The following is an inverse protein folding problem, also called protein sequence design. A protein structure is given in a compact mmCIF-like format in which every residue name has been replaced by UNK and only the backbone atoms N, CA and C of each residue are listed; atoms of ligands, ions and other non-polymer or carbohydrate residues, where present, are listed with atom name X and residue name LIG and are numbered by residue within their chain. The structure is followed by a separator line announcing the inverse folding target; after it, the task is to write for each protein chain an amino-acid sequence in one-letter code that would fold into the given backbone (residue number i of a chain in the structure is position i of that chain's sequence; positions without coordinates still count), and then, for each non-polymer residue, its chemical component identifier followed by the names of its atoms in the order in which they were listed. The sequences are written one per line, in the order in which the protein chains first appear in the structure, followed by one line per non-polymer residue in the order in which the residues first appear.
data_IF_437491930280
#
_entry.id   IF_437491930280
#
_cell.length_a   1.000
_cell.length_b   1.000
_cell.length_c   1.000
_cell.angle_alpha   90.00
_cell.angle_beta   90.00
_cell.angle_gamma   90.00
#
_symmetry.space_group_name_H-M   'P 1'
#
loop_
_entity.id
_entity.type
_entity.pdbx_description
1 polymer ?
#
# COMPACT_ATOMS: atom_id res chain seq x y z
N UNK A 1 -14.76 10.80 47.06
CA UNK A 1 -13.66 10.66 45.97
C UNK A 1 -13.01 10.59 45.86
N UNK A 2 -12.90 9.37 44.75
CA UNK A 2 -11.78 8.78 44.23
C UNK A 2 -11.09 9.32 43.04
N UNK A 3 -9.79 8.99 43.41
CA UNK A 3 -8.87 9.70 42.79
C UNK A 3 -8.47 8.94 41.04
N UNK A 4 -8.39 10.14 40.20
CA UNK A 4 -8.13 9.99 38.72
C UNK A 4 -6.60 8.67 38.72
N UNK A 5 -6.90 7.24 38.67
CA UNK A 5 -5.99 6.85 38.19
C UNK A 5 -5.11 6.83 36.96
N UNK A 6 -3.84 7.28 37.05
CA UNK A 6 -3.07 7.56 35.68
C UNK A 6 -3.08 6.48 34.63
N UNK A 7 -3.74 7.39 33.24
CA UNK A 7 -3.01 6.71 31.97
C UNK A 7 -2.12 6.65 32.12
N UNK A 8 -1.29 5.36 31.90
CA UNK A 8 -0.21 4.75 31.74
C UNK A 8 0.12 5.37 30.08
N UNK A 9 0.84 5.90 29.82
CA UNK A 9 1.50 6.19 28.38
C UNK A 9 1.61 4.95 27.80
N UNK A 10 0.88 4.28 26.76
CA UNK A 10 1.44 2.98 26.55
C UNK A 10 2.62 3.74 25.48
N UNK A 11 3.65 3.26 25.70
CA UNK A 11 4.84 2.81 25.06
C UNK A 11 3.96 2.75 23.05
N UNK A 12 4.42 3.77 22.69
CA UNK A 12 4.18 3.02 20.86
C UNK A 12 4.78 1.85 20.45
N UNK A 13 3.95 0.70 20.35
CA UNK A 13 4.76 -0.38 19.84
C UNK A 13 5.08 -0.08 18.49
N UNK A 14 6.26 -0.53 18.42
CA UNK A 14 6.44 -0.72 17.00
C UNK A 14 6.51 -1.76 16.11
N UNK A 15 5.33 -1.59 14.69
CA UNK A 15 5.07 -3.13 13.85
C UNK A 15 6.07 -3.26 13.24
N UNK A 16 6.57 -4.50 13.20
CA UNK A 16 7.47 -4.50 12.36
C UNK A 16 6.87 -5.39 10.91
N UNK A 17 7.28 -4.87 9.54
CA UNK A 17 6.98 -4.85 8.59
C UNK A 17 7.91 -5.10 7.57
N UNK A 18 7.22 -6.51 6.48
CA UNK A 18 7.85 -6.80 5.29
C UNK A 18 6.75 -6.64 4.28
N UNK A 19 7.81 -6.07 3.24
CA UNK A 19 6.82 -6.46 1.78
C UNK A 19 6.93 -7.44 1.33
N UNK A 20 6.30 -8.29 0.92
CA UNK A 20 6.29 -9.23 0.21
C UNK A 20 5.43 -9.35 -1.55
N UNK A 21 6.36 -8.73 -2.16
CA UNK A 21 6.88 -8.43 -3.91
C UNK A 21 6.54 -9.35 -4.49
N UNK A 22 6.47 -9.59 -6.02
CA UNK A 22 6.81 -10.28 -7.45
C UNK A 22 5.87 -10.21 -7.73
N UNK A 23 5.70 -10.66 -9.08
CA UNK A 23 5.29 -10.61 -10.74
C UNK A 23 4.03 -11.69 -10.50
N UNK A 24 3.07 -11.52 -11.30
CA UNK A 24 1.58 -11.82 -11.13
C UNK A 24 2.02 -13.59 -11.55
N UNK A 25 1.15 -14.83 -10.76
CA UNK A 25 1.55 -16.14 -10.59
C UNK A 25 2.76 -16.27 -9.99
N UNK A 26 3.70 -15.60 -9.15
CA UNK A 26 4.72 -15.95 -8.76
C UNK A 26 4.26 -16.99 -7.64
N UNK A 27 3.70 -16.74 -7.15
CA UNK A 27 3.11 -17.38 -5.75
C UNK A 27 2.66 -16.22 -4.24
N UNK A 28 3.33 -15.26 -4.55
CA UNK A 28 2.91 -14.41 -3.31
C UNK A 28 1.88 -15.13 -2.33
N UNK A 29 0.86 -14.89 -2.62
CA UNK A 29 -0.41 -15.60 -1.69
C UNK A 29 0.03 -16.99 -0.88
N UNK A 30 0.67 -17.92 -1.69
CA UNK A 30 1.06 -19.07 -0.74
C UNK A 30 1.84 -18.69 0.09
N UNK A 31 3.09 -17.65 -0.21
CA UNK A 31 4.08 -17.85 0.32
C UNK A 31 3.58 -17.34 1.41
N UNK A 32 2.77 -16.00 1.66
CA UNK A 32 2.26 -15.41 2.93
C UNK A 32 1.60 -16.25 3.50
N UNK A 33 0.51 -17.30 2.95
CA UNK A 33 -0.12 -18.49 3.73
C UNK A 33 1.06 -19.60 4.36
N UNK A 34 2.46 -19.64 3.93
CA UNK A 34 3.29 -20.38 4.78
C UNK A 34 4.45 -19.63 6.00
N UNK A 35 3.97 -18.17 5.44
CA UNK A 35 3.99 -17.62 6.84
C UNK A 35 3.60 -17.51 8.15
N UNK A 36 2.21 -17.24 7.89
CA UNK A 36 0.95 -17.28 8.75
C UNK A 36 1.30 -18.44 9.33
N UNK A 37 1.60 -19.87 8.86
CA UNK A 37 1.40 -21.31 9.60
C UNK A 37 2.31 -21.38 10.61
N UNK A 38 3.77 -20.39 10.55
CA UNK A 38 4.54 -20.72 11.37
C UNK A 38 4.37 -19.24 12.85
N UNK A 39 3.29 -18.01 11.99
CA UNK A 39 3.51 -17.01 12.93
C UNK A 39 3.55 -17.55 14.61
N UNK A 40 3.90 -17.06 14.73
CA UNK A 40 4.09 -17.41 16.84
C UNK A 40 2.65 -16.99 17.80
N UNK A 41 2.46 -17.87 18.91
CA UNK A 41 0.86 -18.04 19.07
C UNK A 41 0.69 -16.59 19.96
N UNK A 42 1.58 -15.77 20.38
CA UNK A 42 1.72 -14.52 20.72
C UNK A 42 1.35 -13.48 20.55
N UNK A 43 1.82 -13.25 18.78
CA UNK A 43 2.01 -12.57 18.04
C UNK A 43 0.70 -12.12 17.22
N UNK A 44 0.54 -10.39 17.49
CA UNK A 44 -1.15 -10.96 16.30
C UNK A 44 -0.22 -9.97 14.76
N UNK A 45 -0.76 -11.13 13.62
CA UNK A 45 -0.16 -10.10 12.74
C UNK A 45 -1.15 -9.87 11.44
N UNK A 46 -0.82 -8.74 10.88
CA UNK A 46 -1.77 -7.82 9.82
C UNK A 46 -1.30 -8.16 8.49
N UNK A 47 -2.53 -8.19 7.59
CA UNK A 47 -2.02 -8.23 6.21
C UNK A 47 -2.75 -7.21 5.38
N UNK A 48 -1.78 -6.25 4.34
CA UNK A 48 -2.46 -5.68 3.31
C UNK A 48 -2.00 -6.43 1.94
N UNK A 49 -3.26 -6.66 1.59
CA UNK A 49 -3.52 -7.24 0.30
C UNK A 49 -3.92 -6.00 -0.72
N UNK A 50 -3.07 -5.80 -1.47
CA UNK A 50 -3.18 -4.70 -2.56
C UNK A 50 -3.74 -5.29 -3.82
N UNK A 51 -4.98 -5.67 -4.49
CA UNK A 51 -5.06 -6.31 -5.66
C UNK A 51 -6.15 -5.18 -6.23
N UNK A 52 -5.66 -5.52 -7.69
CA UNK A 52 -6.31 -4.98 -8.91
C UNK A 52 -7.56 -5.78 -9.50
N UNK A 53 -8.44 -5.16 -9.14
CA UNK A 53 -9.85 -5.66 -9.53
C UNK A 53 -10.55 -5.43 -8.65
N UNK A 54 -12.24 -5.58 -9.02
CA UNK A 54 -12.82 -5.86 -8.38
C UNK A 54 -13.83 -6.51 -6.90
N UNK A 55 -12.96 -8.08 -7.48
CA UNK A 55 -13.27 -9.18 -6.89
C UNK A 55 -11.78 -9.73 -6.50
N UNK A 56 -11.53 -9.36 -5.07
CA UNK A 56 -10.61 -9.93 -4.43
C UNK A 56 -9.84 -10.96 -3.90
N UNK A 57 -9.58 -11.78 -4.67
CA UNK A 57 -9.95 -13.30 -4.46
C UNK A 57 -8.97 -13.98 -3.76
N UNK A 58 -7.12 -12.96 -3.64
CA UNK A 58 -6.02 -13.27 -2.53
C UNK A 58 -6.76 -13.13 -1.35
N UNK A 59 -7.53 -11.91 -0.95
CA UNK A 59 -7.97 -11.67 0.16
C UNK A 59 -8.78 -12.55 0.85
N UNK A 60 -9.66 -12.54 0.13
CA UNK A 60 -10.90 -14.20 0.28
C UNK A 60 -10.81 -15.14 0.55
N UNK A 61 -9.36 -15.58 -0.15
CA UNK A 61 -8.83 -17.02 0.05
C UNK A 61 -8.10 -17.15 1.78
N UNK A 62 -7.45 -15.53 1.83
CA UNK A 62 -6.39 -15.74 2.92
C UNK A 62 -7.38 -15.43 4.10
N UNK A 63 -8.47 -14.72 4.22
CA UNK A 63 -9.72 -14.72 5.32
C UNK A 63 -10.06 -16.22 5.49
N UNK A 64 -10.40 -16.87 4.54
CA UNK A 64 -11.06 -17.93 4.78
C UNK A 64 -10.19 -19.27 5.04
N UNK A 65 -8.56 -19.24 4.89
CA UNK A 65 -7.61 -20.07 5.81
C UNK A 65 -6.93 -19.38 7.00
N UNK A 66 -7.44 -18.38 7.26
CA UNK A 66 -7.04 -17.54 8.53
C UNK A 66 -8.36 -17.86 9.52
N UNK A 67 -8.40 -18.72 10.48
CA UNK A 67 -9.36 -18.64 11.28
C UNK A 67 -9.25 -18.46 12.31
N UNK A 68 -8.02 -17.81 12.41
CA UNK A 68 -7.21 -17.42 13.98
C UNK A 68 -7.90 -15.63 14.12
N UNK A 69 -8.37 -15.96 15.40
CA UNK A 69 -8.47 -14.10 15.78
C UNK A 69 -7.27 -13.20 15.98
N UNK A 70 -6.30 -13.78 15.75
CA UNK A 70 -5.03 -12.98 15.87
C UNK A 70 -4.52 -12.66 14.44
N UNK A 71 -5.21 -12.50 13.51
CA UNK A 71 -4.77 -12.35 12.19
C UNK A 71 -5.89 -11.27 11.43
N UNK A 72 -5.44 -10.06 11.44
CA UNK A 72 -6.44 -9.28 10.52
C UNK A 72 -5.85 -9.12 8.86
N UNK A 73 -6.61 -9.40 8.06
CA UNK A 73 -6.82 -9.10 6.44
C UNK A 73 -7.51 -8.32 6.36
N UNK A 74 -6.69 -7.15 5.67
CA UNK A 74 -7.17 -5.54 5.12
C UNK A 74 -7.08 -5.79 3.59
N UNK A 75 -8.04 -5.89 2.79
CA UNK A 75 -7.87 -5.46 1.14
C UNK A 75 -7.89 -4.29 1.13
N UNK A 76 -6.66 -3.86 0.05
CA UNK A 76 -7.24 -2.63 -0.34
C UNK A 76 -7.07 -2.26 -2.07
N UNK A 77 -8.51 -2.59 -2.45
CA UNK A 77 -8.98 -2.58 -3.42
C UNK A 77 -8.49 -0.98 -4.89
N UNK A 78 -7.03 -1.73 -4.98
CA UNK A 78 -6.53 -0.69 -6.43
C UNK A 78 -7.39 -0.19 -7.43
N UNK A 79 -8.21 0.64 -6.92
CA UNK A 79 -9.03 1.68 -8.66
C UNK A 79 -7.65 2.08 -9.39
N UNK A 80 -8.15 2.44 -10.93
CA UNK A 80 -7.26 2.22 -11.56
C UNK A 80 -6.39 3.75 -11.52
N UNK A 81 -4.78 2.94 -11.82
CA UNK A 81 -3.87 4.23 -12.11
C UNK A 81 -3.74 5.53 -11.22
N UNK A 82 -2.77 5.63 -10.58
CA UNK A 82 -1.65 7.06 -10.30
C UNK A 82 -2.04 7.36 -8.81
N UNK A 83 -3.12 7.61 -8.68
CA UNK A 83 -3.58 8.52 -7.32
C UNK A 83 -3.99 7.67 -5.96
N UNK A 84 -4.59 6.91 -6.09
CA UNK A 84 -5.54 5.73 -5.39
C UNK A 84 -4.92 4.74 -4.77
N UNK A 85 -3.71 4.79 -4.90
CA UNK A 85 -2.93 3.03 -4.20
C UNK A 85 -2.21 3.84 -3.15
N UNK A 86 -1.28 5.02 -2.93
CA UNK A 86 -0.59 5.49 -2.01
C UNK A 86 -2.04 6.06 -0.90
N UNK A 87 -3.24 6.84 -1.19
CA UNK A 87 -4.08 7.09 -0.41
C UNK A 87 -4.44 5.89 0.23
N UNK A 88 -5.19 4.97 -0.62
CA UNK A 88 -5.51 3.85 0.23
C UNK A 88 -4.59 2.99 0.72
N UNK A 89 -3.46 3.24 0.93
CA UNK A 89 -2.39 2.75 2.05
C UNK A 89 -2.22 3.39 3.30
N UNK A 90 -2.02 4.47 2.92
CA UNK A 90 -1.94 5.46 4.15
C UNK A 90 -3.35 5.29 4.85
N UNK A 91 -4.53 4.98 4.29
CA UNK A 91 -5.90 4.94 5.13
C UNK A 91 -5.61 3.15 5.83
N UNK A 92 -5.06 2.30 5.03
CA UNK A 92 -5.31 1.00 5.28
C UNK A 92 -4.28 0.87 6.40
N UNK A 93 -2.65 1.46 6.39
CA UNK A 93 -2.20 1.49 7.63
C UNK A 93 -2.12 2.34 8.80
N UNK A 94 -3.04 3.23 8.31
CA UNK A 94 -3.65 3.88 9.76
C UNK A 94 -4.84 3.21 10.36
N UNK A 95 -5.71 2.72 9.62
CA UNK A 95 -6.88 1.89 10.33
C UNK A 95 -6.08 0.49 11.13
N UNK A 96 -4.99 -0.16 10.60
CA UNK A 96 -4.38 -1.44 10.95
C UNK A 96 -3.41 -1.00 12.44
N UNK A 97 -2.91 0.18 11.89
CA UNK A 97 -1.82 0.60 13.28
C UNK A 97 -2.91 0.87 14.36
N UNK A 98 -3.77 1.88 14.35
CA UNK A 98 -4.51 2.07 15.15
C UNK A 98 -6.12 1.31 15.90
N UNK A 99 -6.38 0.58 15.07
CA UNK A 99 -7.18 -0.23 15.49
C UNK A 99 -7.24 -1.68 16.41
N UNK A 100 -5.85 -2.39 15.35
CA UNK A 100 -5.20 -3.83 15.75
C UNK A 100 -3.85 -3.46 16.22
N UNK A 101 -2.55 -2.61 16.01
CA UNK A 101 -1.43 -2.70 16.55
C UNK A 101 -0.46 -3.78 16.80
N UNK A 102 -0.74 -4.26 15.37
CA UNK A 102 -0.12 -5.94 15.37
C UNK A 102 1.57 -5.76 15.65
N UNK A 103 1.71 -7.30 15.90
CA UNK A 103 3.34 -7.35 16.07
C UNK A 103 4.38 -6.81 15.03
N UNK A 104 3.75 -7.44 13.74
CA UNK A 104 3.80 -8.03 12.46
C UNK A 104 3.43 -7.51 11.54
N UNK A 105 3.37 -6.81 10.77
CA UNK A 105 2.20 -6.22 9.33
C UNK A 105 3.29 -6.63 7.86
N UNK A 106 2.19 -7.34 7.39
CA UNK A 106 2.86 -8.17 5.54
C UNK A 106 1.68 -7.16 4.66
N UNK A 107 2.69 -6.76 3.63
CA UNK A 107 2.21 -5.83 2.68
C UNK A 107 2.57 -6.90 0.88
N UNK A 108 1.17 -7.20 0.77
CA UNK A 108 1.30 -7.84 -0.61
C UNK A 108 1.24 -6.99 -1.49
N UNK A 109 2.05 -6.31 -2.41
CA UNK A 109 1.37 -5.34 -3.44
C UNK A 109 1.21 -6.09 -4.87
N UNK A 110 0.29 -5.38 -5.55
CA UNK A 110 -0.03 -5.82 -6.76
C UNK A 110 0.91 -6.13 -7.76
N UNK A 111 0.81 -7.08 -8.47
CA UNK A 111 1.80 -8.04 -8.99
C UNK A 111 2.57 -7.13 -10.25
N UNK A 112 1.59 -6.18 -10.55
CA UNK A 112 1.84 -5.42 -12.01
C UNK A 112 1.89 -3.88 -11.02
N UNK A 113 1.79 -3.33 -10.35
CA UNK A 113 2.03 -2.75 -9.34
C UNK A 113 3.51 -1.94 -8.88
N UNK A 114 3.95 -0.98 -8.37
CA UNK A 114 5.22 -0.47 -8.27
C UNK A 114 5.30 -0.03 -6.39
N UNK A 115 6.08 -1.61 -6.69
CA UNK A 115 6.79 -2.01 -5.30
C UNK A 115 7.46 -0.73 -4.20
N UNK A 116 8.25 -0.14 -4.89
CA UNK A 116 9.28 1.01 -4.67
C UNK A 116 8.10 2.35 -3.54
N UNK A 117 7.13 2.59 -4.35
CA UNK A 117 5.83 3.37 -3.79
C UNK A 117 5.63 2.99 -2.69
N UNK A 118 5.51 1.74 -2.13
CA UNK A 118 4.63 1.33 -1.06
C UNK A 118 6.05 1.56 -0.10
N UNK A 119 7.05 1.35 -0.33
CA UNK A 119 8.05 1.03 0.45
C UNK A 119 8.41 2.78 1.13
N UNK A 120 8.13 3.86 -0.31
CA UNK A 120 8.86 5.28 -0.02
C UNK A 120 7.37 5.72 1.10
N UNK A 121 6.05 5.50 0.93
CA UNK A 121 4.92 5.24 1.68
C UNK A 121 4.97 4.91 3.59
N UNK A 122 5.86 3.75 3.29
CA UNK A 122 5.97 3.17 4.62
C UNK A 122 7.58 4.07 5.59
N UNK A 123 8.09 4.47 4.49
CA UNK A 123 9.60 5.39 4.74
C UNK A 123 9.29 6.84 5.36
N UNK A 124 8.16 7.10 5.34
CA UNK A 124 7.27 8.31 5.32
C UNK A 124 7.63 8.58 7.13
N UNK A 125 7.98 10.22 7.10
CA UNK A 125 8.21 10.42 8.69
C UNK A 125 7.40 10.44 9.32
N UNK A 126 6.00 10.74 8.93
CA UNK A 126 4.89 10.00 9.53
C UNK A 126 4.46 8.94 10.49
N UNK A 127 5.40 7.91 9.55
CA UNK A 127 5.29 6.47 10.03
C UNK A 127 6.97 5.94 10.78
N UNK A 128 7.53 6.89 11.28
CA UNK A 128 9.31 6.52 11.44
C UNK A 128 9.37 5.71 12.90
N UNK A 129 8.09 6.22 13.78
CA UNK A 129 8.03 6.15 15.23
C UNK A 129 7.36 4.69 15.72
N UNK A 130 6.59 4.28 14.33
CA UNK A 130 5.51 3.06 14.50
C UNK A 130 5.78 1.93 13.78
N UNK A 131 6.34 1.87 12.54
CA UNK A 131 6.95 0.82 11.57
C UNK A 131 8.49 0.69 11.84
N UNK A 132 8.68 -0.69 11.41
CA UNK A 132 10.32 -0.71 11.37
C UNK A 132 10.19 -1.86 10.35
N UNK A 133 10.75 -1.56 9.40
CA UNK A 133 10.74 -2.35 7.67
C UNK A 133 11.60 -3.10 8.14
N UNK A 134 11.13 -4.05 7.79
CA UNK A 134 12.40 -5.35 7.84
C UNK A 134 12.93 -5.90 6.40
N UNK A 135 13.25 -7.07 6.07
CA UNK A 135 13.77 -7.52 4.54
C UNK A 135 12.35 -7.48 3.83
N UNK A 136 12.97 -7.06 2.86
CA UNK A 136 11.87 -7.03 1.50
C UNK A 136 11.66 -8.21 0.61
N UNK A 137 10.84 -8.74 0.70
CA UNK A 137 10.95 -10.42 -0.12
C UNK A 137 10.65 -10.48 -1.76
N UNK A 138 10.90 -10.70 -2.32
CA UNK A 138 10.31 -10.81 -3.73
C UNK A 138 10.10 -12.10 -3.99
N UNK A 139 8.97 -12.94 -4.46
CA UNK A 139 8.52 -14.02 -4.89
C UNK A 139 8.53 -14.03 -6.46
N UNK A 140 9.14 -15.66 -7.25
CA UNK A 140 9.46 -15.33 -8.50
C UNK A 140 9.46 -16.51 -9.12
N UNK A 141 8.91 -16.87 -9.75
CA UNK A 141 8.50 -17.94 -10.39
C UNK A 141 10.39 -18.56 -11.45
N UNK A 142 11.01 -19.35 -11.06
CA UNK A 142 11.79 -20.28 -11.05
C UNK A 142 12.51 -20.19 -12.46
N UNK A 143 11.30 -20.53 -13.50
CA UNK A 143 11.54 -20.61 -14.69
C UNK A 143 10.96 -19.33 -15.36
N UNK A 144 10.61 -18.38 -14.71
CA UNK A 144 10.49 -16.88 -15.70
C UNK A 144 11.26 -16.46 -16.54
N UNK A 145 12.51 -16.50 -16.54
CA UNK A 145 13.57 -16.11 -17.65
C UNK A 145 13.71 -17.16 -18.57
N UNK A 146 13.84 -18.37 -18.37
CA UNK A 146 13.66 -19.60 -19.34
C UNK A 146 12.47 -19.65 -20.11
N UNK A 147 11.40 -18.96 -19.44
CA UNK A 147 9.51 -19.32 -20.48
C UNK A 147 9.57 -17.98 -21.10
N UNK A 148 10.88 -17.06 -20.92
CA UNK A 148 10.44 -15.63 -21.70
C UNK A 148 9.23 -15.05 -20.89
N UNK A 149 8.21 -15.66 -20.17
CA UNK A 149 7.10 -15.33 -19.28
C UNK A 149 7.25 -13.98 -18.27
N UNK A 150 6.57 -13.47 -19.06
CA UNK A 150 6.90 -11.54 -18.07
C UNK A 150 7.86 -11.35 -17.61
N UNK A 151 9.06 -11.52 -17.93
CA UNK A 151 10.66 -10.88 -18.07
C UNK A 151 10.19 -9.65 -18.68
N UNK A 152 9.79 -9.64 -19.76
CA UNK A 152 9.77 -8.19 -20.10
C UNK A 152 8.99 -7.21 -19.74
N UNK A 153 8.57 -7.65 -18.29
CA UNK A 153 7.47 -6.16 -18.10
C UNK A 153 8.45 -5.71 -17.49
N UNK A 154 7.91 -3.94 -17.76
CA UNK A 154 8.94 -2.76 -17.15
C UNK A 154 9.08 -3.40 -15.38
N UNK A 155 8.04 -3.47 -14.59
CA UNK A 155 7.57 -3.65 -13.44
C UNK A 155 8.16 -4.83 -12.69
N UNK A 156 8.87 -6.09 -13.74
CA UNK A 156 9.36 -7.20 -13.10
C UNK A 156 10.42 -6.72 -12.18
N UNK A 157 11.41 -6.06 -13.13
CA UNK A 157 12.85 -6.04 -12.79
C UNK A 157 12.82 -4.93 -10.98
N UNK A 158 12.08 -4.20 -10.78
CA UNK A 158 11.62 -3.32 -9.70
C UNK A 158 10.88 -4.09 -8.82
N UNK A 159 10.22 -5.14 -8.86
CA UNK A 159 9.66 -6.36 -7.87
C UNK A 159 11.21 -6.98 -7.27
N UNK A 160 11.99 -7.31 -8.53
CA UNK A 160 13.34 -8.17 -7.85
C UNK A 160 14.67 -7.22 -7.28
N UNK A 161 14.29 -5.92 -7.84
CA UNK A 161 15.75 -5.14 -7.53
C UNK A 161 15.64 -4.80 -5.97
N UNK A 162 13.70 -4.35 -5.10
CA UNK A 162 14.01 -3.67 -4.23
C UNK A 162 14.09 -5.19 -3.26
N UNK A 163 14.42 -6.41 -3.82
CA UNK A 163 14.08 -7.52 -2.55
C UNK A 163 15.64 -7.14 -2.04
N UNK A 164 15.47 -7.76 -1.16
CA UNK A 164 16.70 -8.71 -0.07
C UNK A 164 17.00 -9.88 0.26
N UNK A 165 15.73 -9.86 0.05
CA UNK A 165 15.32 -12.09 -0.35
C UNK A 165 14.79 -12.47 -1.73
N UNK A 166 14.99 -13.32 -2.59
CA UNK A 166 14.62 -13.60 -3.41
C UNK A 166 13.95 -14.75 -3.73
N UNK A 167 12.80 -15.48 -3.32
CA UNK A 167 12.41 -16.88 -3.46
C UNK A 167 12.21 -17.07 -5.06
N UNK A 168 12.72 -17.75 -5.48
CA UNK A 168 12.77 -18.63 -6.48
C UNK A 168 11.64 -19.92 -6.10
N UNK A 169 10.45 -19.32 -6.62
CA UNK A 169 9.08 -20.18 -6.21
C UNK A 169 9.19 -21.46 -7.42
N UNK A 170 8.30 -22.61 -6.79
CA UNK A 170 7.80 -23.76 -8.01
C UNK A 170 9.15 -24.08 -7.91
N UNK A 171 10.27 -24.49 -7.62
CA UNK A 171 11.62 -25.15 -7.85
C UNK A 171 11.26 -26.23 -8.06
N UNK A 172 10.46 -27.21 -7.54
CA UNK A 172 10.20 -28.76 -8.13
C UNK A 172 9.51 -28.71 -9.61
N UNK A 173 9.59 -27.53 -10.29
CA UNK A 173 9.45 -27.46 -11.44
C UNK A 173 10.60 -27.19 -12.36
N UNK A 174 11.47 -26.60 -11.96
CA UNK A 174 12.90 -26.35 -12.70
C UNK A 174 13.59 -26.60 -12.68
N UNK A 175 14.42 -26.75 -13.83
CA UNK A 175 15.71 -27.67 -13.58
C UNK A 175 16.76 -26.34 -13.45
N UNK A 176 18.05 -27.11 -12.67
CA UNK A 176 19.05 -26.28 -12.29
C UNK A 176 19.62 -25.04 -13.19
N UNK A 177 19.62 -25.48 -14.70
CA UNK A 177 19.72 -24.40 -15.54
C UNK A 177 18.94 -23.12 -15.02
N UNK A 178 17.55 -23.03 -14.86
CA UNK A 178 16.58 -22.29 -14.68
C UNK A 178 17.48 -21.31 -13.49
N UNK A 179 17.78 -21.53 -12.69
CA UNK A 179 18.32 -21.30 -10.94
C UNK A 179 19.50 -20.44 -11.58
N UNK A 180 20.35 -21.22 -12.17
CA UNK A 180 21.45 -20.24 -12.80
C UNK A 180 21.02 -19.14 -13.42
N UNK A 181 20.01 -19.13 -14.45
CA UNK A 181 19.69 -18.16 -15.05
C UNK A 181 19.18 -16.79 -14.30
N UNK A 182 18.53 -17.11 -13.22
CA UNK A 182 17.50 -16.22 -12.72
C UNK A 182 18.98 -15.44 -11.82
N UNK A 183 19.64 -16.41 -10.79
CA UNK A 183 20.93 -15.78 -10.03
C UNK A 183 22.17 -14.73 -11.20
N UNK A 184 22.46 -15.17 -12.12
CA UNK A 184 23.18 -14.35 -13.10
C UNK A 184 22.64 -13.26 -13.43
N UNK A 185 21.20 -13.18 -13.61
CA UNK A 185 20.19 -11.82 -14.22
C UNK A 185 20.24 -10.99 -12.77
N UNK A 186 19.85 -11.60 -11.78
CA UNK A 186 19.94 -10.58 -10.49
C UNK A 186 21.34 -10.12 -9.89
N UNK A 187 22.12 -10.76 -10.63
CA UNK A 187 23.46 -10.02 -10.34
C UNK A 187 24.49 -9.28 -11.38
N UNK A 188 23.64 -9.39 -12.72
CA UNK A 188 24.60 -8.88 -13.60
C UNK A 188 23.82 -8.31 -14.45
N UNK A 189 22.44 -8.43 -14.32
CA UNK A 189 21.65 -7.23 -14.92
C UNK A 189 20.88 -6.06 -13.70
N UNK A 190 20.39 -6.75 -13.20
CA UNK A 190 20.14 -5.80 -11.63
C UNK A 190 21.08 -4.99 -10.96
N UNK A 191 22.75 -5.85 -10.76
CA UNK A 191 23.46 -5.36 -9.78
C UNK A 191 23.03 -5.35 -7.89
N UNK A 192 21.73 -6.59 -8.18
CA UNK A 192 21.34 -7.01 -7.14
C UNK A 192 22.08 -7.54 -6.18
N UNK A 193 22.59 -7.97 -4.79
CA UNK A 193 23.11 -8.47 -4.31
C UNK A 193 21.51 -9.57 -3.05
N UNK A 194 21.08 -9.31 -3.70
CA UNK A 194 19.96 -10.32 -2.76
C UNK A 194 20.11 -11.88 -2.69
N UNK A 195 20.04 -11.94 -1.70
CA UNK A 195 19.84 -13.51 -0.86
C UNK A 195 19.16 -14.40 -2.01
N UNK A 196 19.35 -15.26 -3.02
CA UNK A 196 18.52 -16.78 -3.69
C UNK A 196 18.12 -17.63 -2.61
N UNK A 197 16.58 -17.91 -2.55
CA UNK A 197 16.46 -19.09 -1.75
C UNK A 197 15.77 -20.26 -3.02
N UNK A 198 15.77 -21.20 -2.88
CA UNK A 198 15.08 -21.92 -3.75
C UNK A 198 13.69 -22.25 -2.89
N UNK A 199 11.81 -22.21 -3.24
CA UNK A 199 11.32 -23.14 -2.40
C UNK A 199 9.82 -23.42 -3.86
N UNK A 200 8.93 -24.14 -2.45
CA UNK A 200 8.53 -24.84 -3.30
C UNK A 200 7.01 -24.47 -2.34
N UNK A 201 5.80 -24.21 -2.96
CA UNK A 201 4.61 -23.36 -2.76
C UNK A 201 5.08 -22.68 -1.71
N UNK A 202 6.13 -21.61 -1.98
CA UNK A 202 6.21 -20.37 -1.34
C UNK A 202 6.96 -20.71 -0.05
N UNK A 203 7.14 -21.96 0.09
CA UNK A 203 7.56 -22.46 1.99
C UNK A 203 8.76 -21.31 1.95
N UNK A 204 8.94 -20.22 3.10
CA UNK A 204 9.75 -19.64 3.43
C UNK A 204 9.92 -20.08 5.04
N UNK A 205 11.24 -19.60 5.61
CA UNK A 205 11.60 -19.85 6.77
C UNK A 205 11.22 -18.12 7.66
N UNK A 206 9.93 -18.23 8.47
CA UNK A 206 9.79 -16.90 9.24
C UNK A 206 11.05 -16.34 9.46
N UNK A 207 12.48 -17.11 9.58
CA UNK A 207 13.74 -16.47 10.85
C UNK A 207 14.39 -15.46 9.32
N UNK A 208 13.58 -16.07 7.67
CA UNK A 208 14.06 -15.00 6.40
C UNK A 208 13.65 -13.76 6.55
N UNK A 209 12.23 -13.03 7.06
CA UNK A 209 11.80 -11.76 7.47
C UNK A 209 12.31 -10.86 8.25
N UNK A 210 13.45 -11.41 8.92
CA UNK A 210 14.23 -10.68 9.99
C UNK A 210 15.39 -10.10 9.36
N UNK A 211 15.65 -8.60 9.67
CA UNK A 211 16.66 -7.64 9.33
C UNK A 211 16.32 -6.55 8.76
N UNK A 212 17.44 -5.45 8.83
CA UNK A 212 17.48 -4.26 7.88
C UNK A 212 17.12 -4.69 6.47
N UNK A 213 16.11 -3.94 6.03
CA UNK A 213 16.27 -3.38 3.78
C UNK A 213 17.19 -2.71 3.69
N UNK A 214 17.97 -2.93 2.15
CA UNK A 214 18.72 -1.86 1.61
C UNK A 214 18.01 -1.51 0.55
N UNK A 215 16.77 -1.59 0.75
CA UNK A 215 15.91 -1.03 -1.04
C UNK A 215 16.47 0.30 -1.41
N UNK A 216 16.56 1.15 -0.48
CA UNK A 216 17.20 2.91 -0.28
C UNK A 216 18.85 2.71 -1.65
N UNK A 217 19.09 1.31 -1.41
CA UNK A 217 20.66 1.50 -2.66
C UNK A 217 20.29 1.17 -3.58
N UNK A 218 19.16 0.75 -4.36
CA UNK A 218 18.66 0.56 -5.58
C UNK A 218 19.12 1.89 -6.52
N UNK A 219 19.60 1.60 -7.59
CA UNK A 219 20.44 2.54 -9.07
C UNK A 219 18.87 3.29 -9.36
N UNK A 220 19.66 4.64 -9.42
CA UNK A 220 18.19 5.54 -10.47
C UNK A 220 17.64 4.87 -11.57
N UNK A 221 18.08 4.25 -12.20
CA UNK A 221 17.73 3.63 -13.68
C UNK A 221 16.68 2.38 -13.52
N UNK A 222 16.43 1.81 -12.10
CA UNK A 222 15.32 0.87 -11.80
C UNK A 222 14.67 2.00 -10.74
N UNK A 223 15.02 3.36 -10.41
CA UNK A 223 13.58 3.32 -9.51
C UNK A 223 12.80 4.23 -10.52
N UNK A 224 13.05 4.56 -11.76
CA UNK A 224 12.25 5.32 -12.35
C UNK A 224 12.05 4.29 -13.84
N UNK A 225 10.71 3.67 -14.03
CA UNK A 225 9.72 3.09 -15.24
C UNK A 225 9.59 4.48 -15.78
N UNK A 226 9.95 4.64 -17.03
CA UNK A 226 9.37 5.26 -17.63
C UNK A 226 8.22 6.39 -18.19
N UNK A 227 8.81 7.44 -17.12
CA UNK A 227 7.58 8.66 -16.22
C UNK A 227 7.80 9.32 -17.34
N UNK A 228 7.09 8.96 -18.94
CA UNK A 228 6.73 10.07 -19.87
C UNK A 228 5.92 11.18 -19.24
N UNK A 229 5.49 11.25 -17.72
CA UNK A 229 4.16 12.14 -17.26
C UNK A 229 4.78 12.14 -15.64
N UNK A 230 5.25 12.99 -15.10
CA UNK A 230 5.32 13.06 -13.67
C UNK A 230 3.84 12.99 -13.20
N UNK A 231 3.43 11.79 -12.13
CA UNK A 231 1.98 11.91 -11.55
C UNK A 231 1.83 12.79 -10.96
N UNK A 232 0.29 13.04 -10.87
CA UNK A 232 0.00 14.42 -10.20
C UNK A 232 0.74 14.41 -9.00
N UNK A 233 0.81 13.29 -8.13
CA UNK A 233 1.37 13.54 -6.66
C UNK A 233 2.55 13.44 -6.65
N UNK A 234 3.84 13.67 -7.70
CA UNK A 234 5.03 13.81 -7.67
C UNK A 234 4.84 15.80 -7.79
N UNK A 235 3.84 16.08 -8.51
CA UNK A 235 4.22 17.45 -8.75
C UNK A 235 3.59 18.80 -7.47
N UNK A 236 4.71 19.73 -7.25
CA UNK A 236 4.55 20.20 -6.14
C UNK A 236 3.37 21.21 -6.56
N UNK A 237 2.29 21.30 -5.23
CA UNK A 237 1.37 21.97 -5.35
C UNK A 237 1.37 23.36 -5.83
N UNK A 238 0.75 23.68 -6.43
CA UNK A 238 0.45 25.29 -7.07
C UNK A 238 0.43 26.56 -5.95
N UNK A 239 0.66 27.19 -6.48
CA UNK A 239 0.33 28.30 -5.33
C UNK A 239 -0.73 28.85 -5.00
N UNK A 240 -2.32 27.92 -6.04
CA UNK A 240 -3.51 28.25 -5.46
C UNK A 240 -3.45 27.20 -4.19
N UNK A 241 -2.76 26.23 -4.15
CA UNK A 241 -2.80 25.19 -2.94
C UNK A 241 -3.29 24.21 -3.03
N UNK A 242 -3.82 23.54 -4.35
CA UNK A 242 -4.61 22.35 -4.84
C UNK A 242 -4.08 22.16 -5.97
N UNK A 243 -4.54 20.44 -6.18
CA UNK A 243 -4.03 20.14 -7.69
C UNK A 243 -4.95 19.14 -7.79
N UNK A 244 -6.00 19.38 -8.68
CA UNK A 244 -6.96 18.46 -9.38
C UNK A 244 -6.07 17.45 -10.75
N UNK A 245 -6.87 16.33 -10.29
CA UNK A 245 -6.20 15.13 -11.47
C UNK A 245 -7.72 14.27 -12.02
N UNK A 246 -7.46 14.24 -12.90
CA UNK A 246 -8.83 13.18 -13.71
C UNK A 246 -8.60 12.16 -14.79
N UNK A 247 -8.94 11.10 -14.58
CA UNK A 247 -8.80 9.95 -15.42
C UNK A 247 -10.74 9.30 -16.09
N UNK A 248 -10.07 8.27 -17.00
CA UNK A 248 -11.69 7.32 -16.69
C UNK A 248 -10.68 6.55 -17.60
N UNK A 249 -11.82 5.55 -17.40
CA UNK A 249 -11.86 4.29 -17.55
C UNK A 249 -12.65 3.41 -17.10
N UNK A 250 -13.12 2.31 -18.33
CA UNK A 250 -14.18 0.94 -17.61
C UNK A 250 -15.58 1.60 -17.84
N UNK A 251 -15.60 2.68 -18.38
CA UNK A 251 -16.91 2.99 -18.17
C UNK A 251 -17.52 4.31 -16.66
N UNK A 252 -16.45 4.46 -16.01
CA UNK A 252 -16.06 5.40 -15.11
C UNK A 252 -15.40 6.53 -15.05
N UNK A 253 -15.72 7.26 -14.55
CA UNK A 253 -14.50 8.28 -14.46
C UNK A 253 -14.06 9.17 -13.13
N UNK A 254 -12.76 9.24 -12.94
CA UNK A 254 -12.81 9.43 -11.71
C UNK A 254 -12.25 10.89 -11.28
N UNK A 255 -11.88 11.62 -10.00
CA UNK A 255 -11.31 12.83 -10.17
C UNK A 255 -10.89 13.04 -8.76
N UNK A 256 -9.54 13.53 -8.92
CA UNK A 256 -9.14 13.47 -7.60
C UNK A 256 -8.39 15.33 -7.23
N UNK A 257 -8.34 15.64 -5.88
CA UNK A 257 -7.61 16.96 -5.42
C UNK A 257 -6.54 16.56 -4.29
N UNK A 258 -5.53 16.85 -4.39
CA UNK A 258 -4.74 17.68 -3.18
C UNK A 258 -4.32 18.30 -2.77
N UNK A 259 -4.85 18.48 -1.89
CA UNK A 259 -5.11 20.12 -1.27
C UNK A 259 -3.82 20.27 0.36
N UNK A 260 -3.12 21.77 0.02
CA UNK A 260 -2.17 22.20 0.83
C UNK A 260 -2.37 21.83 2.59
N UNK A 261 -1.96 21.72 3.09
CA UNK A 261 -2.16 21.34 4.75
C UNK A 261 -2.38 22.40 5.58
N UNK A 262 -1.89 23.64 5.16
CA UNK A 262 -2.25 24.59 5.51
C UNK A 262 -3.95 24.96 5.37
N UNK A 263 -4.29 24.40 4.40
CA UNK A 263 -5.92 24.63 3.60
C UNK A 263 -6.79 24.09 4.64
N UNK A 264 -7.47 23.85 5.73
CA UNK A 264 -8.06 23.59 7.13
C UNK A 264 -9.47 23.85 6.43
N UNK A 265 -10.15 22.33 6.65
CA UNK A 265 -12.08 22.02 6.64
C UNK A 265 -12.22 22.49 7.47
N UNK A 266 -13.86 22.94 7.78
CA UNK A 266 -14.58 23.17 8.43
C UNK A 266 -15.52 21.69 8.60
N UNK A 267 -14.98 20.80 10.07
CA UNK A 267 -15.46 19.55 9.86
C UNK A 267 -17.04 19.22 8.98
N UNK A 268 -18.14 19.77 9.80
CA UNK A 268 -19.36 19.73 9.61
C UNK A 268 -20.07 20.06 8.17
N UNK A 269 -19.11 21.41 7.76
CA UNK A 269 -19.33 21.68 6.29
C UNK A 269 -19.09 20.41 5.22
N UNK A 270 -18.06 19.67 5.52
CA UNK A 270 -16.97 18.67 5.01
C UNK A 270 -17.65 17.37 4.97
N UNK A 271 -18.18 17.33 5.80
CA UNK A 271 -18.80 16.07 6.17
C UNK A 271 -20.07 16.01 5.35
N UNK A 272 -21.03 17.08 5.92
CA UNK A 272 -21.92 17.18 5.12
C UNK A 272 -22.24 17.44 3.87
N UNK A 273 -20.93 17.74 2.81
CA UNK A 273 -20.85 17.68 1.77
C UNK A 273 -20.34 16.31 1.02
N UNK A 274 -19.59 15.56 1.60
CA UNK A 274 -19.22 13.94 1.75
C UNK A 274 -20.38 13.13 1.20
N UNK A 275 -21.26 13.29 2.56
CA UNK A 275 -22.56 12.61 2.60
C UNK A 275 -23.39 12.68 1.32
N UNK A 276 -23.28 13.82 0.96
CA UNK A 276 -24.32 14.12 -0.38
C UNK A 276 -23.74 13.54 -1.29
N UNK A 277 -22.46 13.37 -1.55
CA UNK A 277 -21.99 12.54 -2.83
C UNK A 277 -22.66 11.15 -2.98
N UNK A 278 -23.21 11.44 -4.58
CA UNK A 278 -23.60 10.09 -5.22
C UNK A 278 -22.90 9.68 -6.03
N UNK A 279 -21.79 8.49 -5.85
CA UNK A 279 -20.78 8.15 -6.40
C UNK A 279 -20.81 6.47 -6.25
N UNK A 280 -19.86 6.15 -7.32
CA UNK A 280 -19.49 4.37 -7.04
C UNK A 280 -18.47 4.09 -5.33
N UNK A 281 -17.72 5.14 -5.50
CA UNK A 281 -16.69 4.54 -4.28
C UNK A 281 -16.02 6.30 -3.98
N UNK A 282 -15.61 6.63 -2.68
CA UNK A 282 -14.75 7.67 -3.08
C UNK A 282 -13.82 7.24 -1.38
N UNK A 283 -12.48 7.94 -1.90
CA UNK A 283 -11.41 7.41 -0.62
C UNK A 283 -10.96 9.23 -0.18
N UNK A 284 -11.12 9.29 1.37
CA UNK A 284 -10.35 11.15 1.53
C UNK A 284 -9.73 10.77 2.77
N UNK A 285 -8.76 11.97 2.72
CA UNK A 285 -8.11 12.25 3.93
C UNK A 285 -8.36 13.73 4.28
N UNK A 286 -8.79 14.20 5.23
CA UNK A 286 -9.04 15.65 5.10
C UNK A 286 -8.28 16.33 6.68
N UNK A 287 -7.59 17.08 6.62
CA UNK A 287 -7.45 18.19 7.60
C UNK A 287 -8.40 18.98 7.94
N UNK A 288 -8.75 18.95 9.42
CA UNK A 288 -9.88 19.61 9.78
C UNK A 288 -9.90 20.32 11.20
N UNK A 289 -10.51 21.27 11.48
CA UNK A 289 -10.46 21.87 12.91
C UNK A 289 -10.65 21.33 14.09
N UNK A 290 -11.32 20.13 13.91
CA UNK A 290 -11.58 19.40 14.85
C UNK A 290 -10.42 18.34 14.88
N UNK A 291 -9.57 17.53 13.81
CA UNK A 291 -8.24 16.75 13.81
C UNK A 291 -8.18 16.33 12.01
N UNK A 292 -7.42 15.23 12.01
CA UNK A 292 -7.68 14.63 10.51
C UNK A 292 -8.24 13.43 10.72
N UNK A 293 -9.07 13.58 9.82
CA UNK A 293 -10.09 12.44 9.24
C UNK A 293 -10.20 11.36 8.08
N UNK A 294 -10.02 10.31 7.93
CA UNK A 294 -9.97 9.41 6.89
C UNK A 294 -11.51 9.35 6.68
N UNK A 295 -12.12 9.30 5.29
CA UNK A 295 -13.14 9.08 4.56
C UNK A 295 -12.85 7.21 3.79
N UNK A 296 -13.83 6.51 3.56
CA UNK A 296 -14.22 5.76 2.61
C UNK A 296 -15.76 5.74 2.65
N UNK A 297 -16.41 5.93 1.09
CA UNK A 297 -17.53 5.52 1.32
C UNK A 297 -17.70 4.15 -0.20
N UNK A 298 -18.53 3.69 0.24
CA UNK A 298 -19.15 2.34 -1.20
C UNK A 298 -20.51 2.13 -0.97
N UNK A 299 -21.15 2.40 -2.31
CA UNK A 299 -22.59 1.69 -1.96
C UNK A 299 -23.40 2.44 -1.22
N UNK A 300 -23.03 4.42 -1.42
CA UNK A 300 -24.18 5.01 -0.55
C UNK A 300 -23.01 4.92 1.03
N UNK A 301 -22.84 4.15 1.57
CA UNK A 301 -22.74 4.20 3.07
C UNK A 301 -20.76 4.96 3.49
N UNK A 302 -21.00 5.72 3.98
CA UNK A 302 -19.78 6.85 4.52
C UNK A 302 -19.56 6.32 5.43
N UNK A 303 -17.99 5.87 5.82
CA UNK A 303 -17.62 5.74 7.16
C UNK A 303 -16.48 6.03 7.54
N UNK A 304 -16.09 7.24 9.08
CA UNK A 304 -15.33 7.94 9.14
C UNK A 304 -14.87 7.08 10.47
N UNK A 305 -13.42 7.59 10.07
CA UNK A 305 -11.82 7.61 10.94
C UNK A 305 -11.50 8.44 11.45
N UNK A 306 -11.01 8.58 13.02
CA UNK A 306 -10.10 9.98 13.50
C UNK A 306 -8.72 9.17 13.01
N UNK A 307 -7.46 9.88 13.08
CA UNK A 307 -6.35 9.44 12.56
C UNK A 307 -5.46 10.64 12.83
N UNK A 308 -3.96 10.17 13.50
CA UNK A 308 -3.05 11.21 14.17
C UNK A 308 -2.83 12.60 13.27
N UNK A 309 -2.25 12.01 11.63
CA UNK A 309 -1.70 12.76 11.11
C UNK A 309 -1.94 13.06 10.00
N UNK A 310 -1.64 13.66 8.60
CA UNK A 310 -1.19 13.48 7.15
C UNK A 310 -0.73 14.38 6.88
N UNK A 311 0.03 14.18 5.81
CA UNK A 311 0.98 15.47 5.08
C UNK A 311 0.08 16.41 4.11
N UNK A 312 -1.01 15.94 3.41
CA UNK A 312 -1.73 16.78 3.19
C UNK A 312 -3.36 16.35 3.19
N UNK A 313 -4.18 17.19 2.87
CA UNK A 313 -5.25 16.95 2.42
C UNK A 313 -5.86 15.75 1.41
N UNK A 314 -6.66 14.88 1.13
CA UNK A 314 -6.54 14.17 -0.45
C UNK A 314 -8.31 13.69 -0.59
N UNK A 315 -8.73 13.87 -1.61
CA UNK A 315 -9.89 12.85 -1.67
C UNK A 315 -9.58 12.45 -3.16
N UNK A 316 -10.33 10.90 -3.50
CA UNK A 316 -10.54 10.39 -4.89
C UNK A 316 -11.78 10.40 -4.88
N UNK A 317 -12.18 10.45 -5.96
CA UNK A 317 -14.10 9.82 -6.38
C UNK A 317 -13.91 9.19 -7.25
N UNK A 318 -14.52 8.00 -7.35
CA UNK A 318 -15.06 6.91 -8.82
C UNK A 318 -16.83 7.34 -8.86
N UNK A 319 -17.27 7.71 -9.99
CA UNK A 319 -18.58 7.65 -10.49
C UNK A 319 -18.96 7.28 -11.86
N UNK A 320 -20.02 7.27 -12.30
CA UNK A 320 -20.81 7.25 -13.86
C UNK A 320 -19.93 8.73 -14.29
N UNK A 321 -20.39 10.00 -13.70
CA UNK A 321 -20.11 11.25 -14.25
C UNK A 321 -19.22 11.72 -13.01
N UNK A 322 -18.23 12.49 -13.46
CA UNK A 322 -17.89 14.05 -12.54
C UNK A 322 -18.95 14.89 -12.26
N UNK A 323 -19.54 15.66 -11.47
CA UNK A 323 -19.99 17.07 -11.57
C UNK A 323 -19.12 17.96 -11.12
N UNK A 324 -19.30 18.93 -12.33
CA UNK A 324 -18.37 19.91 -12.47
C UNK A 324 -18.38 20.78 -11.11
N UNK A 325 -19.20 20.85 -10.27
CA UNK A 325 -19.86 21.63 -9.19
C UNK A 325 -18.52 21.02 -8.06
N UNK A 326 -18.29 19.81 -7.76
CA UNK A 326 -17.64 19.38 -6.39
C UNK A 326 -16.47 19.58 -6.58
N UNK A 327 -15.89 20.63 -7.33
CA UNK A 327 -14.52 21.18 -6.95
C UNK A 327 -15.24 22.28 -5.91
N UNK A 328 -16.16 23.41 -6.28
CA UNK A 328 -16.96 24.75 -5.51
C UNK A 328 -17.06 23.90 -4.11
N UNK A 329 -18.26 23.67 -4.38
CA UNK A 329 -18.26 22.79 -2.99
C UNK A 329 -17.71 22.24 -2.46
N UNK A 330 -16.41 21.62 -2.72
CA UNK A 330 -15.66 21.16 -1.72
C UNK A 330 -14.69 22.55 -0.99
N UNK A 331 -14.13 23.32 -2.22
CA UNK A 331 -13.06 24.38 -1.62
C UNK A 331 -14.03 25.34 -0.97
N UNK A 332 -15.53 24.97 -1.36
CA UNK A 332 -16.44 26.14 -0.24
C UNK A 332 -16.39 25.34 1.41
N UNK A 333 -15.71 24.33 1.50
CA UNK A 333 -16.28 23.70 3.21
C UNK A 333 -14.45 24.43 3.43
N UNK A 334 -13.79 25.21 2.94
CA UNK A 334 -13.04 25.67 3.70
C UNK A 334 -13.07 26.39 4.74
N UNK A 335 -11.91 26.40 5.76
CA UNK A 335 -11.84 27.79 7.03
C UNK A 335 -11.13 29.01 5.73
N UNK A 336 -12.33 30.10 5.88
CA UNK A 336 -11.60 30.94 5.19
C UNK A 336 -10.81 32.05 6.13
N UNK A 337 -9.34 32.24 5.80
CA UNK A 337 -8.46 32.92 6.58
C UNK A 337 -9.11 34.29 6.17
N UNK A 338 -9.56 34.74 7.52
CA UNK A 338 -9.78 36.28 7.42
C UNK A 338 -8.83 36.88 7.17
N UNK A 339 -8.98 37.75 6.12
CA UNK A 339 -7.92 38.67 5.59
C UNK A 339 -7.23 39.76 6.35
#
# INVERSE_FOLDING_TARGET
MPAAEGRKAMGSKVTAVNVIAGFLGAGKTSAILGLLSQKPKHETWAIIVNEFGEIGIDGSLLRAQTKNEDVVVLEVTGGCMCCSAVLSMDLALSQILHLVAPDRLLIEPTGLGHPIEILETLSAEAHRNTLSIQQTVAVVDAQVLSSGTNAQHPNFDQHLAIADLIVANKSDLCAPADYDLLQDYVRETLGSRAKIIAATYGNVDIGQLEGNTDWRSIGPQIRQPDREASLPEDQPLPECGFLRAENQGEGFESTGWRIHPEMIFRYAALFAFLRRLNVARMKAIFITEKGVFAYNMVGGVLQELPIDDCMESRIEIIAESIDANWEDRLLGCLIKKNA
#
